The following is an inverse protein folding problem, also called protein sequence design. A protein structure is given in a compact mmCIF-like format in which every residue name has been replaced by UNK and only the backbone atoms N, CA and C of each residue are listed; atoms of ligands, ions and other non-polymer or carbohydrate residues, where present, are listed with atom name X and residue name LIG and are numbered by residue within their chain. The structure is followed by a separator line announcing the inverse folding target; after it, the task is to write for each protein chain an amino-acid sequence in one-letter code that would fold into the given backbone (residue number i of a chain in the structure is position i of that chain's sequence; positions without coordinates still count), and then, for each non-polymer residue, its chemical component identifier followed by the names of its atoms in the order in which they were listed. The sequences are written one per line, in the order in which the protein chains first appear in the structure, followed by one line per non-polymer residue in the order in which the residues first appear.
data_IF_174752793965
#
_entry.id   IF_174752793965
#
_cell.length_a   1.000
_cell.length_b   1.000
_cell.length_c   1.000
_cell.angle_alpha   90.00
_cell.angle_beta   90.00
_cell.angle_gamma   90.00
#
_symmetry.space_group_name_H-M   'P 1'
#
loop_
_entity.id
_entity.type
_entity.pdbx_description
1 polymer ?
#
# COMPACT_ATOMS: atom_id res chain seq x y z
N UNK A 1 9.10 14.27 -5.12
CA UNK A 1 8.50 14.27 -3.97
C UNK A 1 7.41 12.90 -3.72
N UNK A 2 7.64 12.15 -3.02
CA UNK A 2 7.09 10.81 -3.00
C UNK A 2 6.02 10.72 -2.40
N UNK A 3 4.79 10.06 -2.61
CA UNK A 3 3.45 10.49 -1.94
C UNK A 3 2.32 9.34 -2.40
N UNK A 4 1.92 8.52 -0.99
CA UNK A 4 1.10 7.44 -0.76
C UNK A 4 1.92 6.17 -0.42
N UNK A 5 1.10 5.42 -0.44
CA UNK A 5 1.76 3.60 -0.88
C UNK A 5 1.86 2.62 -1.92
N UNK A 6 3.34 2.49 -1.98
CA UNK A 6 3.78 1.69 -2.75
C UNK A 6 3.54 0.53 -3.00
N UNK A 7 3.14 0.44 -4.00
CA UNK A 7 2.28 -0.95 -4.75
C UNK A 7 2.96 -1.68 -5.87
N UNK A 8 3.54 -3.09 -6.15
CA UNK A 8 4.23 -3.29 -7.14
C UNK A 8 3.02 -4.49 -7.36
N UNK A 9 3.75 -5.48 -8.97
CA UNK A 9 2.71 -6.32 -9.24
C UNK A 9 3.51 -7.31 -8.54
N UNK A 10 4.38 -7.65 -8.27
CA UNK A 10 5.32 -8.69 -7.24
C UNK A 10 4.05 -8.53 -6.38
N UNK A 11 3.51 -7.79 -5.42
CA UNK A 11 2.30 -7.60 -4.25
C UNK A 11 1.39 -8.41 -4.74
N UNK A 12 0.95 -7.89 -5.97
CA UNK A 12 -0.64 -8.06 -6.18
C UNK A 12 -0.55 -9.91 -7.05
N UNK A 13 0.34 -10.26 -7.30
CA UNK A 13 0.66 -11.42 -7.37
C UNK A 13 0.36 -12.23 -6.44
N UNK A 14 0.89 -11.97 -5.29
CA UNK A 14 0.95 -12.51 -3.69
C UNK A 14 -0.63 -12.44 -2.92
N UNK A 15 -1.18 -11.60 -3.54
CA UNK A 15 -2.50 -11.19 -3.05
C UNK A 15 -3.79 -12.55 -3.74
N UNK A 16 -4.19 -13.75 -2.67
CA UNK A 16 -4.86 -14.74 -2.92
C UNK A 16 -6.42 -14.46 -2.65
N UNK A 17 -7.70 -14.29 -3.03
CA UNK A 17 -8.55 -14.41 -2.62
C UNK A 17 -8.79 -15.20 -1.39
N UNK A 18 -9.70 -14.77 -0.20
CA UNK A 18 -9.74 -15.46 0.91
C UNK A 18 -9.02 -14.99 2.02
N UNK A 19 -7.76 -13.91 1.71
CA UNK A 19 -6.86 -13.38 2.89
C UNK A 19 -7.51 -12.55 3.70
N UNK A 20 -7.31 -12.36 4.80
CA UNK A 20 -8.02 -11.51 5.71
C UNK A 20 -7.22 -10.02 5.46
N UNK A 21 -7.90 -9.02 5.90
CA UNK A 21 -7.21 -7.62 5.95
C UNK A 21 -5.87 -7.79 5.96
N UNK A 22 -5.60 -8.23 7.85
CA UNK A 22 -3.86 -8.43 8.35
C UNK A 22 -2.82 -9.14 6.89
N UNK A 23 -3.29 -10.42 6.23
CA UNK A 23 -2.33 -10.82 5.85
C UNK A 23 -1.98 -9.64 4.23
N UNK A 24 -3.38 -9.36 4.14
CA UNK A 24 -3.43 -8.27 2.63
C UNK A 24 -2.27 -7.35 3.15
N UNK A 25 -2.74 -6.92 4.55
CA UNK A 25 -1.69 -5.44 4.92
C UNK A 25 -0.45 -5.94 4.94
N UNK A 26 0.21 -6.99 5.31
CA UNK A 26 1.29 -7.61 5.36
C UNK A 26 2.25 -7.97 4.07
N UNK A 27 1.34 -8.22 3.02
CA UNK A 27 1.82 -8.12 1.44
C UNK A 27 1.92 -6.93 0.93
N UNK A 28 1.08 -6.07 1.74
CA UNK A 28 0.92 -4.51 0.48
C UNK A 28 0.87 -3.36 0.99
N UNK A 29 1.47 -3.70 2.64
CA UNK A 29 1.83 -2.63 3.82
C UNK A 29 -0.12 -2.40 4.16
N UNK A 30 0.27 -1.36 5.58
CA UNK A 30 -0.92 -1.29 6.13
C UNK A 30 -1.24 0.44 4.65
N UNK A 31 -2.97 0.61 4.67
CA UNK A 31 -3.17 1.82 3.80
C UNK A 31 -3.64 2.87 4.75
N UNK A 32 -3.00 3.64 4.48
CA UNK A 32 -2.47 5.28 5.21
C UNK A 32 -4.05 5.57 5.50
N UNK A 33 -5.21 5.31 4.95
CA UNK A 33 -6.33 6.10 4.96
C UNK A 33 -7.72 4.60 5.19
N UNK A 34 -7.86 3.88 6.33
CA UNK A 34 -9.25 3.77 6.31
C UNK A 34 -10.22 4.28 6.77
N UNK A 35 -11.48 4.35 6.00
CA UNK A 35 -12.37 4.85 5.78
C UNK A 35 -13.30 4.25 6.80
N UNK A 36 -13.90 4.61 7.85
CA UNK A 36 -14.72 3.83 9.14
C UNK A 36 -15.88 3.31 8.10
N UNK A 37 -16.32 4.09 7.33
CA UNK A 37 -17.49 3.75 6.30
C UNK A 37 -17.58 2.76 4.97
N UNK A 38 -16.00 2.41 4.88
CA UNK A 38 -16.06 1.37 3.94
C UNK A 38 -15.14 0.60 3.81
N UNK A 39 -15.61 -0.31 5.47
CA UNK A 39 -14.55 -1.65 5.69
C UNK A 39 -14.23 -2.38 4.65
N UNK A 40 -15.00 -2.23 3.80
CA UNK A 40 -14.73 -3.47 2.61
C UNK A 40 -14.21 -3.00 1.41
N UNK A 41 -13.40 -2.04 1.82
CA UNK A 41 -12.12 -1.54 0.55
C UNK A 41 -11.32 -0.30 0.83
N UNK A 42 -9.77 -1.30 0.50
CA UNK A 42 -8.67 -0.30 1.04
C UNK A 42 -8.41 0.25 -1.02
N UNK A 43 -7.95 1.76 -0.52
CA UNK A 43 -7.50 2.47 -1.54
C UNK A 43 -5.63 2.44 -1.31
N UNK A 44 -4.99 2.37 -2.11
CA UNK A 44 -3.75 2.67 -2.51
C UNK A 44 -3.27 2.94 -3.75
N UNK A 45 -3.30 4.57 -2.97
CA UNK A 45 -2.47 5.61 -4.22
C UNK A 45 -1.06 5.95 -4.31
N UNK A 46 -0.33 5.76 -5.27
CA UNK A 46 1.08 6.27 -5.32
C UNK A 46 0.90 7.54 -6.28
N UNK A 47 2.00 8.18 -5.96
CA UNK A 47 2.41 9.29 -6.69
C UNK A 47 4.03 9.69 -6.71
N UNK A 48 4.44 9.76 -7.83
CA UNK A 48 5.78 10.14 -7.74
C UNK A 48 6.38 11.44 -9.07
N UNK A 49 6.26 12.70 -8.18
CA UNK A 49 6.72 13.64 -9.03
C UNK A 49 8.32 13.92 -9.05
N UNK A 50 8.69 14.48 -10.35
CA UNK A 50 10.40 15.06 -10.39
C UNK A 50 10.44 16.89 -10.98
N UNK A 51 11.38 17.55 -10.01
CA UNK A 51 11.32 18.49 -11.25
C UNK A 51 9.68 18.98 -11.27
N UNK A 52 8.93 19.24 -10.56
CA UNK A 52 7.30 19.72 -10.95
C UNK A 52 6.24 18.81 -11.64
N UNK A 53 7.08 17.87 -12.37
CA UNK A 53 6.07 16.71 -13.36
C UNK A 53 5.82 15.68 -12.43
N UNK A 54 4.51 15.04 -12.65
CA UNK A 54 4.51 13.90 -12.51
C UNK A 54 4.77 12.71 -13.26
N UNK A 55 5.67 12.00 -12.54
CA UNK A 55 6.47 10.75 -13.52
C UNK A 55 5.52 9.44 -13.35
N UNK A 56 4.84 9.39 -12.50
CA UNK A 56 4.09 8.00 -11.87
C UNK A 56 2.95 8.33 -11.23
N UNK A 57 1.74 7.70 -11.68
CA UNK A 57 0.59 8.19 -10.90
C UNK A 57 -0.37 6.79 -11.14
N UNK A 58 -1.02 6.00 -9.89
CA UNK A 58 -1.56 4.71 -10.40
C UNK A 58 -2.60 4.62 -8.51
N UNK A 59 -3.50 4.31 -8.95
CA UNK A 59 -4.40 4.21 -7.86
C UNK A 59 -4.49 2.42 -8.03
N UNK A 60 -4.70 1.75 -7.07
CA UNK A 60 -5.43 0.47 -6.69
C UNK A 60 -6.25 0.09 -5.59
N UNK A 61 -7.29 -0.02 -5.74
CA UNK A 61 -8.60 -0.43 -5.22
C UNK A 61 -8.94 -2.02 -4.76
N UNK A 62 -8.31 -2.43 -3.52
CA UNK A 62 -8.82 -3.77 -2.81
C UNK A 62 -9.74 -4.13 -2.23
N UNK A 63 -10.79 -5.15 -2.43
CA UNK A 63 -11.57 -4.83 -2.18
C UNK A 63 -12.23 -6.14 -1.00
N UNK A 64 -12.91 -6.08 0.26
CA UNK A 64 -12.99 -7.53 0.83
C UNK A 64 -14.64 -7.98 1.25
N UNK A 65 -14.97 -8.80 1.31
CA UNK A 65 -16.03 -9.45 1.62
C UNK A 65 -16.77 -8.92 3.14
N UNK A 66 -17.98 -9.24 2.87
CA UNK A 66 -18.57 -9.15 4.73
C UNK A 66 -18.07 -9.50 5.90
N UNK A 67 -17.05 -10.57 5.49
CA UNK A 67 -15.87 -11.37 6.31
C UNK A 67 -14.61 -11.07 6.92
N UNK A 68 -14.86 -9.70 5.62
CA UNK A 68 -13.34 -9.17 5.77
C UNK A 68 -12.11 -9.83 5.25
N UNK A 69 -12.63 -10.85 4.04
CA UNK A 69 -11.51 -11.64 3.35
C UNK A 69 -11.53 -10.82 1.84
N UNK A 70 -9.66 -10.79 1.21
CA UNK A 70 -9.78 -10.24 0.11
C UNK A 70 -10.47 -10.92 -1.10
N UNK A 71 -11.23 -9.98 -1.95
CA UNK A 71 -11.98 -10.61 -3.28
C UNK A 71 -11.56 -10.74 -4.41
N UNK A 72 -10.86 -9.74 -4.96
CA UNK A 72 -10.11 -9.00 -5.75
C UNK A 72 -9.83 -7.82 -6.08
N UNK A 73 -9.07 -7.12 -6.74
CA UNK A 73 -8.28 -5.29 -6.72
C UNK A 73 -8.53 -5.43 -8.36
N UNK A 74 -9.03 -3.56 -8.05
CA UNK A 74 -9.11 -2.90 -9.36
C UNK A 74 -8.01 -1.74 -9.71
N UNK A 75 -7.72 -1.66 -10.78
CA UNK A 75 -7.11 -0.41 -10.57
C UNK A 75 -5.59 -1.28 -12.12
N UNK A 76 -4.80 -0.20 -12.55
CA UNK A 76 -3.67 -0.89 -13.25
C UNK A 76 -2.51 -0.11 -12.71
N UNK A 77 -1.27 -1.13 -12.68
CA UNK A 77 0.13 -0.38 -12.33
C UNK A 77 0.37 0.15 -14.29
N UNK A 78 1.29 1.53 -13.64
CA UNK A 78 1.92 1.97 -15.00
C UNK A 78 3.08 0.64 -16.00
N UNK A 79 3.00 0.39 -17.00
CA UNK A 79 3.66 -0.53 -17.54
C UNK A 79 5.42 -0.50 -17.62
N UNK A 80 6.13 0.67 -17.19
CA UNK A 80 7.18 0.79 -17.00
C UNK A 80 7.79 0.55 -15.47
N UNK A 81 8.17 -0.25 -15.45
CA UNK A 81 9.27 -0.93 -14.49
C UNK A 81 9.33 0.07 -12.69
N UNK A 82 8.23 -0.76 -11.72
CA UNK A 82 8.89 -0.97 -10.59
C UNK A 82 9.55 -2.00 -10.44
N UNK A 83 10.96 -1.70 -10.14
CA UNK A 83 11.86 -2.92 -9.42
C UNK A 83 11.92 -2.52 -8.31
N UNK A 84 11.87 -3.53 -7.16
CA UNK A 84 11.96 -3.52 -6.10
C UNK A 84 13.45 -3.05 -5.68
N UNK A 85 14.63 -2.76 -6.21
CA UNK A 85 16.14 -2.36 -6.40
C UNK A 85 15.50 -0.59 -6.17
N UNK A 86 14.29 -0.12 -7.11
CA UNK A 86 14.22 1.10 -6.98
C UNK A 86 14.04 1.55 -5.52
N UNK A 87 13.09 0.72 -5.06
CA UNK A 87 12.36 1.17 -3.77
C UNK A 87 13.22 1.32 -2.16
N UNK A 88 14.39 0.28 -2.53
CA UNK A 88 14.80 0.14 -1.35
C UNK A 88 16.01 1.04 -1.12
N UNK A 89 16.60 2.21 -2.04
CA UNK A 89 17.16 3.49 -2.23
C UNK A 89 16.00 4.49 -2.03
N UNK A 90 14.49 4.17 -2.45
CA UNK A 90 14.19 5.78 -1.80
C UNK A 90 13.43 5.78 -0.89
N UNK A 91 13.31 4.73 0.01
CA UNK A 91 12.69 4.35 1.40
C UNK A 91 13.68 5.38 2.46
N UNK A 92 13.06 6.19 3.09
CA UNK A 92 14.34 6.80 4.42
C UNK A 92 14.46 5.45 4.97
N UNK A 93 15.95 5.04 5.23
CA UNK A 93 16.70 4.69 5.80
C UNK A 93 16.35 5.29 7.39
N UNK A 94 15.58 4.32 8.20
CA UNK A 94 15.02 4.84 9.46
C UNK A 94 13.91 5.62 9.20
N UNK A 95 12.51 5.07 9.88
CA UNK A 95 11.68 5.52 10.96
C UNK A 95 11.58 4.22 11.73
N UNK A 96 12.24 3.72 12.43
CA UNK A 96 11.71 3.12 13.49
C UNK A 96 11.67 3.67 14.58
N UNK A 97 10.51 4.01 14.53
CA UNK A 97 9.54 4.82 15.21
C UNK A 97 9.40 3.96 16.31
N UNK A 98 9.75 3.55 17.41
CA UNK A 98 9.60 3.21 19.31
C UNK A 98 8.04 3.25 19.34
N UNK A 99 7.75 2.15 19.63
CA UNK A 99 6.26 2.10 20.38
C UNK A 99 7.05 2.25 21.94
N UNK A 100 7.25 3.37 22.23
CA UNK A 100 7.06 3.84 23.59
C UNK A 100 5.42 3.63 24.18
N UNK A 101 5.02 2.58 24.99
CA UNK A 101 4.13 2.40 25.73
C UNK A 101 4.48 3.95 26.98
N UNK A 102 3.97 4.76 27.44
CA UNK A 102 4.42 5.37 28.27
C UNK A 102 4.47 3.99 30.06
N UNK A 103 5.50 4.09 30.34
CA UNK A 103 5.53 3.31 31.35
C UNK A 103 6.17 4.49 32.57
N UNK A 104 5.61 4.93 33.36
CA UNK A 104 5.68 6.02 34.35
C UNK A 104 4.40 6.24 34.72
N UNK A 105 3.60 5.33 35.99
CA UNK A 105 4.00 5.76 37.79
C UNK A 105 3.64 7.39 38.27
#
# INVERSE_FOLDING_TARGET
MQQGNIVTADMLEQLKPGMNARQVAYVMGNPVVRNPFEQQRWDYLYTLEQRDKVIKNYTISVYFDAQGNYTHYTGTLPDQGFKEEDQLKTLPKEETSVNTVPTDI
#
